data_IF_419585694085
#
_entry.id   IF_419585694085
#
_cell.length_a   1.000
_cell.length_b   1.000
_cell.length_c   1.000
_cell.angle_alpha   90.00
_cell.angle_beta   90.00
_cell.angle_gamma   90.00
#
_symmetry.space_group_name_H-M   'P 1'
#
loop_
_entity.id
_entity.type
_entity.pdbx_description
1 polymer ?
#
# COMPACT_ATOMS: atom_id res chain seq x y z
N UNK A 1 42.66 64.10 -33.68
CA UNK A 1 41.65 62.61 -33.97
C UNK A 1 41.99 61.66 -33.52
N UNK A 2 41.94 61.13 -32.09
CA UNK A 2 42.28 59.78 -31.34
C UNK A 2 41.69 59.98 -30.06
N UNK A 3 40.24 59.66 -29.69
CA UNK A 3 39.72 59.35 -28.63
C UNK A 3 38.01 59.06 -28.68
N UNK A 4 37.54 58.33 -29.95
CA UNK A 4 36.23 57.87 -29.71
C UNK A 4 35.85 56.61 -30.34
N UNK A 5 36.91 55.34 -29.82
CA UNK A 5 36.87 53.78 -30.23
C UNK A 5 36.95 53.39 -28.81
N UNK A 6 36.31 53.53 -27.56
CA UNK A 6 36.24 53.05 -26.55
C UNK A 6 35.63 52.61 -25.57
N UNK A 7 34.00 52.95 -26.17
CA UNK A 7 33.08 53.07 -25.09
C UNK A 7 32.10 51.81 -25.43
N UNK A 8 32.40 51.29 -26.91
CA UNK A 8 31.13 50.12 -27.09
C UNK A 8 30.65 49.00 -27.27
N UNK A 9 32.08 48.54 -25.98
CA UNK A 9 32.18 47.20 -26.13
C UNK A 9 31.46 46.40 -24.65
N UNK A 10 31.34 47.22 -23.59
CA UNK A 10 31.21 46.97 -22.10
C UNK A 10 29.57 46.58 -21.42
N UNK A 11 28.52 47.02 -23.06
CA UNK A 11 27.02 46.95 -22.75
C UNK A 11 26.69 45.72 -23.14
N UNK A 12 27.03 45.15 -24.01
CA UNK A 12 26.57 43.62 -24.28
C UNK A 12 26.80 42.42 -23.63
N UNK A 13 27.73 42.59 -22.43
CA UNK A 13 27.53 41.42 -22.07
C UNK A 13 27.35 40.88 -20.74
N UNK A 14 26.32 41.59 -20.25
CA UNK A 14 25.57 41.80 -19.01
C UNK A 14 24.17 40.90 -19.38
N UNK A 15 23.50 41.22 -20.45
CA UNK A 15 22.12 40.67 -20.66
C UNK A 15 22.07 38.88 -21.50
N UNK A 16 22.84 38.44 -20.97
CA UNK A 16 22.86 36.56 -21.14
C UNK A 16 22.93 36.01 -19.79
N UNK A 17 22.84 36.75 -18.39
CA UNK A 17 22.80 36.04 -17.10
C UNK A 17 21.32 35.99 -16.79
N UNK A 18 20.13 36.31 -16.84
CA UNK A 18 18.96 36.41 -16.85
C UNK A 18 18.05 35.54 -17.16
N UNK A 19 18.62 34.71 -18.52
CA UNK A 19 17.68 33.50 -18.81
C UNK A 19 17.32 32.33 -18.84
N UNK A 20 17.69 31.83 -17.36
CA UNK A 20 17.49 30.61 -17.03
C UNK A 20 16.96 30.68 -15.79
N UNK A 21 16.67 31.37 -15.15
CA UNK A 21 15.59 31.41 -13.65
C UNK A 21 14.24 31.53 -14.38
N UNK A 22 13.38 30.33 -14.32
CA UNK A 22 11.91 29.97 -13.87
C UNK A 22 11.59 29.04 -15.77
N UNK A 23 11.98 28.75 -16.20
CA UNK A 23 11.59 27.80 -17.55
C UNK A 23 11.52 26.69 -16.95
N UNK A 24 11.96 25.98 -16.09
CA UNK A 24 11.42 25.07 -15.84
C UNK A 24 10.67 24.87 -14.10
N UNK A 25 10.67 26.10 -13.92
CA UNK A 25 9.89 26.03 -11.84
C UNK A 25 8.23 25.38 -12.47
N UNK A 26 7.62 25.63 -13.36
CA UNK A 26 6.17 25.45 -13.57
C UNK A 26 6.25 23.76 -13.91
N UNK A 27 7.48 22.81 -14.33
CA UNK A 27 7.41 21.43 -15.25
C UNK A 27 7.86 20.42 -14.15
N UNK A 28 8.60 21.31 -12.88
CA UNK A 28 9.35 20.27 -11.97
C UNK A 28 8.52 20.41 -10.49
N UNK A 29 8.11 21.54 -10.28
CA UNK A 29 8.00 22.23 -9.06
C UNK A 29 6.72 21.88 -8.66
N UNK A 30 5.20 21.73 -9.64
CA UNK A 30 4.05 21.74 -9.34
C UNK A 30 3.53 20.12 -9.62
N UNK A 31 3.52 19.10 -9.15
CA UNK A 31 3.08 18.11 -9.86
C UNK A 31 1.90 18.21 -9.58
N UNK A 32 0.99 17.87 -10.86
CA UNK A 32 -0.02 18.04 -10.79
C UNK A 32 -1.37 17.16 -10.43
N UNK A 33 -2.02 17.47 -8.98
CA UNK A 33 -2.95 16.29 -8.41
C UNK A 33 -3.05 15.16 -9.56
N UNK A 34 -2.89 13.97 -8.88
CA UNK A 34 -3.81 12.79 -9.30
C UNK A 34 -5.07 13.45 -9.24
N UNK A 35 -5.91 13.36 -10.47
CA UNK A 35 -7.84 13.41 -10.35
C UNK A 35 -7.79 11.79 -10.73
N UNK A 36 -8.32 10.89 -9.83
CA UNK A 36 -8.76 9.79 -10.02
C UNK A 36 -9.88 9.60 -11.36
N UNK A 37 -9.89 8.54 -12.16
CA UNK A 37 -11.30 8.62 -12.91
C UNK A 37 -12.52 8.22 -12.28
N UNK A 38 -13.75 8.43 -12.71
CA UNK A 38 -14.74 7.54 -12.18
C UNK A 38 -14.62 5.88 -11.72
N UNK A 39 -15.06 5.91 -10.76
CA UNK A 39 -14.55 3.79 -10.66
C UNK A 39 -13.37 3.42 -10.18
N UNK A 40 -12.25 4.42 -9.92
CA UNK A 40 -10.93 4.59 -9.51
C UNK A 40 -10.81 5.37 -7.87
N UNK A 41 -9.69 4.91 -7.46
CA UNK A 41 -8.99 5.54 -6.19
C UNK A 41 -7.73 5.74 -6.50
N UNK A 42 -6.88 6.22 -5.42
CA UNK A 42 -5.52 7.08 -5.13
C UNK A 42 -5.64 6.84 -4.05
N UNK A 43 -4.45 5.69 -3.50
CA UNK A 43 -4.10 5.36 -2.63
C UNK A 43 -2.73 5.80 -1.68
N UNK A 44 -1.75 7.13 -1.31
CA UNK A 44 -0.77 6.85 -0.82
C UNK A 44 -1.16 6.11 0.26
N UNK A 45 -0.79 4.57 0.10
CA UNK A 45 0.27 3.60 1.16
C UNK A 45 1.03 3.23 1.56
N UNK A 46 2.09 4.41 0.93
CA UNK A 46 3.37 4.47 1.44
C UNK A 46 4.22 4.30 3.05
N UNK A 47 3.15 4.74 3.67
CA UNK A 47 3.52 4.43 5.67
C UNK A 47 3.86 2.76 5.63
N UNK A 48 4.47 2.75 6.98
CA UNK A 48 5.13 1.55 6.99
C UNK A 48 4.45 0.82 8.02
N UNK A 49 3.13 1.84 8.95
CA UNK A 49 2.92 0.92 10.13
C UNK A 49 1.19 2.06 10.14
N UNK A 50 0.55 2.39 8.95
CA UNK A 50 -0.48 2.68 8.99
C UNK A 50 -1.66 1.47 7.91
N UNK A 51 -2.67 1.33 8.62
CA UNK A 51 -3.78 0.78 7.61
C UNK A 51 -4.66 2.26 6.97
N UNK A 52 -4.54 2.04 5.08
CA UNK A 52 -5.62 3.07 4.83
C UNK A 52 -6.98 2.68 4.45
N UNK A 53 -8.12 2.79 5.17
CA UNK A 53 -9.56 2.85 4.88
C UNK A 53 -10.09 3.19 3.61
N UNK A 54 -10.98 1.91 3.20
CA UNK A 54 -11.99 2.56 1.68
C UNK A 54 -13.08 2.05 2.25
N UNK A 55 -14.31 3.01 2.34
CA UNK A 55 -15.96 2.67 2.19
C UNK A 55 -16.32 2.68 1.05
N UNK A 56 -16.83 1.22 -0.37
CA UNK A 56 -16.75 1.34 -1.67
C UNK A 56 -18.69 2.09 -1.61
N UNK A 57 -19.22 2.04 -0.26
CA UNK A 57 -21.07 1.89 -0.20
C UNK A 57 -20.39 3.42 -0.49
N UNK A 58 -19.79 3.86 1.04
CA UNK A 58 -19.74 5.90 0.33
C UNK A 58 -19.65 6.28 -1.00
N UNK A 59 -18.83 5.77 -1.86
CA UNK A 59 -18.10 6.05 -2.89
C UNK A 59 -19.14 5.56 -3.50
N UNK A 60 -20.14 4.85 -3.43
CA UNK A 60 -20.89 4.77 -4.60
C UNK A 60 -22.32 5.95 -4.56
N UNK A 61 -22.68 6.03 -3.00
CA UNK A 61 -23.61 7.16 -2.86
C UNK A 61 -22.72 8.37 -3.29
N UNK A 62 -21.97 8.48 -2.99
CA UNK A 62 -21.56 10.03 -3.63
C UNK A 62 -21.24 10.43 -5.49
N UNK A 63 -21.38 9.18 -6.01
CA UNK A 63 -21.76 8.68 -7.25
C UNK A 63 -23.01 8.98 -7.56
N UNK A 64 -23.77 8.48 -6.87
CA UNK A 64 -25.36 8.66 -7.23
C UNK A 64 -25.99 9.91 -6.98
N UNK A 65 -25.66 10.77 -5.49
CA UNK A 65 -25.59 11.92 -5.76
C UNK A 65 -25.27 13.00 -6.42
N UNK A 66 -23.97 12.54 -7.08
CA UNK A 66 -23.55 13.47 -8.01
C UNK A 66 -22.36 14.59 -7.71
N UNK A 67 -22.49 14.19 -6.29
CA UNK A 67 -21.51 14.96 -5.38
C UNK A 67 -20.24 14.51 -5.81
N UNK A 68 -19.74 15.17 -6.81
CA UNK A 68 -18.06 15.42 -7.42
C UNK A 68 -16.77 15.74 -6.21
N UNK A 69 -17.37 16.66 -5.83
CA UNK A 69 -16.59 17.43 -4.79
C UNK A 69 -16.11 16.57 -3.33
N UNK A 70 -16.98 16.07 -3.21
CA UNK A 70 -17.12 14.75 -2.21
C UNK A 70 -16.19 13.56 -2.24
N UNK A 71 -16.68 13.02 -3.61
CA UNK A 71 -16.65 11.82 -4.58
C UNK A 71 -14.92 12.06 -4.42
N UNK A 72 -14.28 12.93 -5.26
CA UNK A 72 -12.97 13.43 -5.47
C UNK A 72 -11.94 13.07 -3.90
N UNK A 73 -12.55 14.08 -2.85
CA UNK A 73 -12.20 13.36 -1.95
C UNK A 73 -12.30 12.25 -1.46
N UNK A 74 -13.39 11.84 -1.22
CA UNK A 74 -13.15 9.93 -0.70
C UNK A 74 -12.35 9.37 -1.47
N UNK A 75 -11.82 9.35 -2.93
CA UNK A 75 -11.12 8.99 -3.96
C UNK A 75 -9.48 8.91 -3.78
N UNK A 76 -9.61 10.23 -2.78
CA UNK A 76 -7.57 10.97 -2.76
C UNK A 76 -7.30 11.10 -1.46
N UNK A 77 -8.46 11.10 -0.13
CA UNK A 77 -7.70 11.66 1.01
C UNK A 77 -8.07 10.74 2.05
N UNK A 78 -7.35 9.51 2.42
CA UNK A 78 -7.50 8.58 3.40
C UNK A 78 -6.42 9.17 4.74
N UNK A 79 -7.60 8.70 5.55
CA UNK A 79 -7.00 8.59 6.83
C UNK A 79 -6.11 7.56 7.28
N UNK A 80 -5.16 7.81 8.33
CA UNK A 80 -3.80 6.82 8.40
C UNK A 80 -4.16 6.50 9.81
N UNK A 81 -4.72 5.08 9.95
CA UNK A 81 -5.10 4.11 11.46
C UNK A 81 -3.74 3.25 11.41
N UNK A 82 -2.85 3.91 12.70
CA UNK A 82 -2.00 3.27 13.20
C UNK A 82 -2.10 2.02 13.38
N UNK A 83 -1.00 0.70 12.88
CA UNK A 83 -1.07 -0.79 13.51
C UNK A 83 -0.54 -0.45 14.88
N UNK A 84 -1.07 -1.00 15.89
CA UNK A 84 -0.54 -0.87 17.44
C UNK A 84 0.62 -1.73 17.23
N UNK A 85 1.84 -1.10 17.35
CA UNK A 85 3.18 -1.33 17.48
C UNK A 85 3.81 -1.54 19.16
N UNK A 86 3.46 -1.16 20.04
CA UNK A 86 3.22 -1.14 21.61
C UNK A 86 2.89 -2.39 22.22
N UNK A 87 3.49 -3.05 23.32
CA UNK A 87 3.02 -4.53 23.18
C UNK A 87 3.58 -4.64 24.57
N UNK A 88 3.11 -4.74 25.37
CA UNK A 88 3.60 -5.85 26.96
C UNK A 88 2.92 -6.87 26.53
N UNK A 89 3.45 -8.34 28.15
CA UNK A 89 2.77 -9.53 28.03
C UNK A 89 4.23 -10.15 27.98
N UNK A 90 4.07 -11.60 27.63
CA UNK A 90 4.64 -12.77 27.88
C UNK A 90 6.20 -12.59 27.11
N UNK A 91 7.32 -11.59 27.04
CA UNK A 91 7.62 -11.89 26.19
C UNK A 91 8.48 -13.20 25.91
N UNK A 92 9.13 -14.25 25.21
CA UNK A 92 9.59 -15.35 25.10
C UNK A 92 10.84 -15.14 24.88
N UNK A 93 11.63 -15.06 24.79
CA UNK A 93 12.88 -15.11 24.34
C UNK A 93 14.05 -16.66 24.27
N UNK A 94 13.23 -16.95 22.83
CA UNK A 94 13.99 -18.21 22.37
C UNK A 94 15.25 -17.94 21.25
N UNK A 95 16.32 -18.69 21.70
CA UNK A 95 17.44 -18.54 20.60
C UNK A 95 16.54 -19.77 19.42
N UNK A 96 17.10 -19.35 18.37
CA UNK A 96 16.42 -19.87 17.31
C UNK A 96 18.29 -20.22 16.87
N UNK A 97 17.81 -22.09 16.86
CA UNK A 97 19.16 -22.59 17.17
C UNK A 97 19.82 -23.74 15.65
N UNK A 98 18.17 -23.53 14.50
CA UNK A 98 18.58 -24.00 13.46
C UNK A 98 18.56 -23.59 11.68
N UNK A 99 18.93 -22.06 12.12
CA UNK A 99 18.34 -20.66 11.36
C UNK A 99 17.41 -20.72 10.14
N UNK A 100 15.94 -21.72 10.98
CA UNK A 100 14.81 -21.42 10.09
C UNK A 100 13.64 -20.43 10.62
N UNK A 101 12.43 -19.74 9.90
CA UNK A 101 12.74 -19.09 10.74
C UNK A 101 10.76 -19.20 11.57
N UNK A 102 10.77 -20.74 10.69
CA UNK A 102 9.45 -21.63 11.09
C UNK A 102 9.00 -21.82 12.07
N UNK A 103 10.10 -22.56 13.18
CA UNK A 103 9.82 -22.46 14.76
C UNK A 103 9.53 -21.18 15.34
N UNK A 104 9.92 -20.38 15.58
CA UNK A 104 9.45 -19.00 15.86
C UNK A 104 7.77 -18.75 16.04
N UNK A 105 7.16 -19.51 15.00
CA UNK A 105 5.78 -19.21 14.84
C UNK A 105 4.56 -20.00 15.14
N UNK A 106 5.51 -21.20 15.66
CA UNK A 106 4.76 -22.49 16.80
C UNK A 106 4.12 -22.24 18.32
N UNK A 107 2.58 -22.09 17.87
CA UNK A 107 2.26 -21.74 19.52
C UNK A 107 1.24 -19.98 19.12
N UNK A 108 1.69 -19.36 18.47
CA UNK A 108 1.06 -18.13 18.58
C UNK A 108 0.20 -18.00 17.82
N UNK A 109 -1.06 -17.63 18.53
CA UNK A 109 -2.25 -17.38 18.40
C UNK A 109 -2.41 -15.35 17.47
N UNK A 110 -3.77 -15.45 16.82
CA UNK A 110 -3.94 -14.29 16.80
C UNK A 110 -3.99 -13.28 17.22
N UNK A 111 -3.21 -11.87 16.86
CA UNK A 111 -3.19 -10.78 17.57
C UNK A 111 -2.12 -10.32 18.91
N UNK A 112 -1.50 -11.62 18.21
CA UNK A 112 0.41 -11.54 19.09
C UNK A 112 1.13 -11.34 17.65
N UNK A 113 1.94 -10.42 18.30
CA UNK A 113 3.24 -10.28 17.62
C UNK A 113 4.91 -10.78 17.83
N UNK A 114 5.21 -10.73 16.62
CA UNK A 114 6.71 -11.86 16.95
C UNK A 114 7.88 -10.31 16.16
N UNK A 115 8.78 -10.63 17.13
CA UNK A 115 10.33 -9.73 16.83
C UNK A 115 10.99 -10.75 16.34
N UNK A 116 11.96 -10.44 15.20
CA UNK A 116 13.13 -10.92 14.93
C UNK A 116 14.32 -9.67 14.93
N UNK A 117 15.59 -10.15 15.45
CA UNK A 117 16.63 -9.64 15.57
C UNK A 117 17.38 -10.22 14.52
N UNK A 118 18.03 -9.06 13.89
CA UNK A 118 19.27 -8.97 12.83
C UNK A 118 19.53 -10.27 12.26
N UNK A 119 19.00 -10.97 11.52
CA UNK A 119 19.24 -12.46 10.58
C UNK A 119 20.48 -12.04 9.59
N UNK A 120 20.60 -11.20 9.49
CA UNK A 120 22.13 -11.24 8.54
C UNK A 120 23.05 -10.66 8.80
N UNK A 121 23.01 -10.06 10.01
CA UNK A 121 24.30 -9.57 10.80
C UNK A 121 24.74 -10.38 11.88
N UNK A 122 24.33 -11.19 12.66
CA UNK A 122 24.71 -12.04 13.79
C UNK A 122 24.53 -13.24 12.90
N UNK A 123 23.26 -13.69 12.23
CA UNK A 123 22.85 -14.89 12.11
C UNK A 123 21.90 -15.55 12.81
N UNK A 124 20.94 -16.52 12.43
CA UNK A 124 20.35 -17.20 13.08
C UNK A 124 20.51 -18.24 14.22
N UNK A 125 22.01 -18.04 15.06
CA UNK A 125 22.37 -18.67 15.75
C UNK A 125 22.34 -17.39 16.92
N UNK A 126 22.38 -16.77 16.79
CA UNK A 126 22.61 -15.78 17.71
C UNK A 126 21.22 -14.73 18.15
N UNK A 127 20.23 -14.98 16.63
CA UNK A 127 18.92 -14.57 17.21
C UNK A 127 17.99 -14.96 18.10
N UNK A 128 17.29 -13.99 18.72
CA UNK A 128 16.10 -14.23 19.45
C UNK A 128 14.79 -13.71 18.96
N UNK A 129 13.60 -14.49 19.21
CA UNK A 129 12.22 -14.11 18.34
C UNK A 129 11.40 -14.01 20.22
N UNK A 130 10.81 -13.01 19.94
CA UNK A 130 9.64 -12.89 21.29
C UNK A 130 8.32 -12.21 20.96
N UNK A 131 7.40 -13.23 21.82
CA UNK A 131 5.85 -13.16 21.50
C UNK A 131 5.29 -12.05 22.21
N UNK A 132 4.77 -11.48 21.77
CA UNK A 132 3.87 -10.19 23.03
C UNK A 132 2.77 -9.75 22.34
N UNK A 133 1.95 -9.55 22.94
CA UNK A 133 0.59 -9.20 23.07
C UNK A 133 0.63 -7.63 23.27
N UNK A 134 -0.22 -6.99 21.93
CA UNK A 134 -0.33 -5.33 21.90
C UNK A 134 -1.20 -4.84 22.93
N UNK A 135 -0.70 -3.52 23.40
CA UNK A 135 -1.54 -2.58 24.44
C UNK A 135 -2.64 -2.43 24.00
N UNK A 136 -2.74 -2.26 22.75
CA UNK A 136 -4.03 -1.13 22.04
C UNK A 136 -4.82 -2.49 21.26
N UNK A 137 -5.80 -2.44 20.41
CA UNK A 137 -6.49 -2.93 19.34
C UNK A 137 -6.51 -1.79 18.39
N UNK A 138 -6.27 -2.97 17.00
CA UNK A 138 -6.01 -2.45 15.94
C UNK A 138 -7.57 -1.14 15.43
N UNK A 139 -6.98 -0.06 15.67
CA UNK A 139 -8.63 1.11 15.30
C UNK A 139 -9.19 1.10 14.11
N UNK A 140 -10.24 0.88 13.26
CA UNK A 140 -10.72 1.20 12.52
C UNK A 140 -11.94 2.26 12.00
N UNK A 141 -12.23 2.87 11.02
CA UNK A 141 -13.32 3.66 11.02
C UNK A 141 -14.73 2.47 11.35
N UNK A 142 -16.21 3.34 11.34
CA UNK A 142 -17.05 2.34 11.67
C UNK A 142 -17.72 1.53 10.60
N UNK A 143 -17.20 2.09 9.23
CA UNK A 143 -17.97 2.05 7.77
C UNK A 143 -16.92 1.75 7.07
N UNK A 144 -16.26 0.57 6.88
CA UNK A 144 -15.39 0.62 5.51
C UNK A 144 -15.54 -1.05 4.88
N UNK A 145 -15.05 -1.09 4.00
CA UNK A 145 -14.95 -2.47 2.78
C UNK A 145 -13.68 -3.25 2.71
N UNK A 146 -12.72 -2.18 2.18
CA UNK A 146 -11.43 -2.78 2.65
C UNK A 146 -10.53 -1.76 2.81
N UNK A 147 -9.09 -2.72 3.17
CA UNK A 147 -7.82 -2.05 3.93
C UNK A 147 -6.91 -2.46 3.51
N UNK A 148 -6.01 -0.89 3.41
CA UNK A 148 -4.77 -1.00 2.49
C UNK A 148 -3.54 -1.08 3.34
N UNK A 149 -2.80 -1.29 3.19
CA UNK A 149 -1.29 -1.64 4.10
C UNK A 149 -0.40 -1.97 3.21
N UNK A 150 0.54 -0.93 2.67
CA UNK A 150 1.49 -0.94 1.20
C UNK A 150 0.82 -1.84 0.38
N UNK A 151 1.40 -3.12 0.39
CA UNK A 151 0.83 -4.30 -0.68
C UNK A 151 0.24 -5.24 0.24
N UNK A 152 -0.20 -5.41 1.51
CA UNK A 152 -1.27 -5.88 2.00
C UNK A 152 -3.01 -5.56 1.72
N UNK A 153 -3.99 -6.57 1.76
CA UNK A 153 -4.99 -5.71 1.75
C UNK A 153 -6.17 -7.19 2.61
N UNK A 154 -6.80 -6.13 3.10
CA UNK A 154 -7.91 -7.11 4.23
C UNK A 154 -9.03 -6.27 3.32
N UNK A 155 -10.01 -7.58 4.18
CA UNK A 155 -11.69 -7.11 3.78
C UNK A 155 -12.28 -6.49 5.38
N UNK A 156 -13.37 -5.97 5.27
CA UNK A 156 -14.32 -5.94 6.66
C UNK A 156 -15.43 -7.32 6.74
N UNK A 157 -14.42 -8.32 6.93
CA UNK A 157 -15.59 -9.60 7.04
C UNK A 157 -16.10 -10.68 5.52
N UNK A 158 -15.57 -9.74 4.49
CA UNK A 158 -15.27 -10.60 3.24
C UNK A 158 -14.52 -11.30 2.51
N UNK A 159 -15.00 -11.80 1.48
CA UNK A 159 -13.73 -12.84 1.21
C UNK A 159 -13.80 -12.85 -0.46
N UNK A 160 -12.89 -13.03 -0.95
CA UNK A 160 -12.23 -12.89 -2.74
C UNK A 160 -11.69 -13.90 -3.19
N UNK A 161 -11.77 -13.62 -4.77
CA UNK A 161 -12.06 -14.39 -5.92
C UNK A 161 -11.04 -13.78 -6.62
N UNK A 162 -10.13 -14.22 -6.92
CA UNK A 162 -8.82 -13.73 -8.28
C UNK A 162 -10.02 -14.52 -9.51
N UNK A 163 -9.75 -14.13 -10.49
CA UNK A 163 -10.04 -14.17 -11.66
C UNK A 163 -9.30 -14.47 -12.81
N UNK A 164 -9.27 -14.75 -14.01
CA UNK A 164 -8.17 -14.79 -15.25
C UNK A 164 -8.56 -13.40 -16.24
N UNK A 165 -9.56 -12.83 -15.72
CA UNK A 165 -9.70 -11.30 -16.68
C UNK A 165 -8.46 -10.44 -16.41
N UNK A 166 -8.56 -9.33 -17.53
CA UNK A 166 -7.03 -8.90 -17.15
C UNK A 166 -7.64 -6.80 -17.54
N UNK A 167 -9.05 -7.01 -17.68
CA UNK A 167 -9.78 -5.97 -17.33
C UNK A 167 -10.91 -5.93 -17.39
N UNK A 168 -11.58 -4.56 -16.31
CA UNK A 168 -13.22 -4.45 -15.85
C UNK A 168 -14.13 -4.89 -17.13
N UNK A 169 -13.56 -4.47 -18.65
CA UNK A 169 -14.72 -4.48 -19.65
C UNK A 169 -14.82 -6.14 -20.04
N UNK A 170 -13.79 -6.70 -19.81
CA UNK A 170 -14.42 -8.19 -19.75
C UNK A 170 -15.02 -8.84 -18.75
N UNK A 171 -15.32 -8.13 -17.90
CA UNK A 171 -15.81 -9.18 -16.99
C UNK A 171 -17.47 -9.19 -17.41
N UNK A 172 -18.25 -10.39 -16.87
CA UNK A 172 -19.53 -10.90 -16.90
C UNK A 172 -20.54 -9.42 -16.61
N UNK A 173 -21.57 -9.58 -17.19
CA UNK A 173 -22.52 -8.93 -16.87
C UNK A 173 -22.85 -8.33 -15.66
N UNK A 174 -23.17 -9.60 -14.39
CA UNK A 174 -23.07 -9.59 -12.99
C UNK A 174 -22.87 -10.70 -12.49
N UNK A 175 -21.85 -10.33 -10.84
CA UNK A 175 -21.51 -11.51 -9.91
C UNK A 175 -22.29 -12.41 -9.90
N UNK A 176 -23.23 -13.22 -10.51
CA UNK A 176 -23.94 -14.46 -10.61
C UNK A 176 -22.91 -15.26 -11.14
N UNK A 177 -22.41 -15.03 -12.39
CA UNK A 177 -21.16 -15.91 -13.15
C UNK A 177 -19.97 -16.57 -12.08
N UNK A 178 -20.17 -16.27 -10.56
CA UNK A 178 -19.03 -16.32 -10.17
C UNK A 178 -19.94 -16.86 -8.41
N UNK A 179 -20.73 -16.94 -8.93
CA UNK A 179 -21.59 -17.87 -7.45
C UNK A 179 -21.40 -19.52 -6.75
N UNK A 180 -20.81 -20.25 -8.42
CA UNK A 180 -20.40 -21.39 -7.86
C UNK A 180 -19.09 -21.25 -7.41
N UNK A 181 -18.43 -20.32 -7.61
CA UNK A 181 -16.40 -19.70 -7.12
C UNK A 181 -16.48 -20.26 -5.87
N UNK A 182 -15.70 -20.78 -5.80
CA UNK A 182 -14.64 -20.39 -4.13
C UNK A 182 -14.25 -19.32 -3.83
N UNK A 183 -14.33 -18.17 -2.86
CA UNK A 183 -13.87 -17.16 -2.36
C UNK A 183 -13.05 -17.85 -1.14
N UNK A 184 -12.15 -16.46 -1.16
CA UNK A 184 -11.41 -16.83 -0.09
C UNK A 184 -11.15 -16.35 0.73
N UNK A 185 -11.25 -16.01 2.22
CA UNK A 185 -11.65 -14.87 3.49
C UNK A 185 -10.31 -14.23 4.08
N UNK A 186 -10.52 -13.59 4.83
CA UNK A 186 -9.17 -13.16 5.16
C UNK A 186 -8.59 -14.19 6.50
N UNK A 187 -7.28 -14.57 6.44
CA UNK A 187 -6.54 -15.02 7.70
C UNK A 187 -5.16 -14.41 8.24
N UNK A 188 -4.92 -15.02 9.43
CA UNK A 188 -3.93 -13.78 10.09
C UNK A 188 -3.08 -14.72 9.59
N UNK A 189 -1.97 -13.98 9.40
CA UNK A 189 -0.89 -13.94 8.73
C UNK A 189 0.51 -13.89 9.70
N UNK A 190 1.78 -13.82 9.09
CA UNK A 190 3.11 -13.85 10.03
C UNK A 190 3.67 -13.29 9.66
N UNK A 191 4.59 -12.22 10.08
CA UNK A 191 5.82 -11.36 10.03
C UNK A 191 5.46 -10.53 8.23
N UNK A 192 4.41 -9.96 8.63
CA UNK A 192 4.13 -9.18 7.13
C UNK A 192 4.33 -7.31 7.59
N UNK A 193 4.63 -7.38 8.15
CA UNK A 193 5.01 -5.73 8.64
C UNK A 193 6.93 -5.12 9.31
N UNK A 194 7.02 -4.70 9.02
CA UNK A 194 8.04 -4.25 9.04
C UNK A 194 7.80 -2.50 9.34
N UNK A 195 8.12 -2.33 10.83
CA UNK A 195 8.11 -1.06 11.31
C UNK A 195 8.71 -0.02 11.04
N UNK A 196 10.23 -0.12 9.97
CA UNK A 196 10.40 0.63 9.32
C UNK A 196 11.44 0.39 7.95
N UNK A 197 11.17 1.11 6.96
CA UNK A 197 12.03 1.03 5.94
C UNK A 197 13.71 0.64 6.31
N UNK A 198 14.00 1.13 7.33
CA UNK A 198 15.40 0.92 7.91
C UNK A 198 15.32 -0.83 7.89
N UNK A 199 14.56 -1.25 8.80
CA UNK A 199 14.84 -2.48 9.68
C UNK A 199 14.54 -3.53 7.71
N UNK A 200 14.09 -2.87 7.47
CA UNK A 200 13.92 -4.00 6.03
C UNK A 200 14.93 -3.84 5.02
N UNK A 201 15.67 -2.72 4.56
CA UNK A 201 17.05 -2.45 4.02
C UNK A 201 18.05 -2.98 4.95
N UNK A 202 18.06 -3.04 6.10
CA UNK A 202 19.01 -4.20 6.54
C UNK A 202 18.91 -5.50 6.46
N UNK A 203 18.17 -5.81 6.21
CA UNK A 203 17.62 -7.30 6.02
C UNK A 203 16.87 -8.02 7.27
N UNK A 204 16.17 -6.85 8.52
CA UNK A 204 15.23 -7.81 9.56
C UNK A 204 14.09 -8.87 8.78
N UNK A 205 14.01 -9.50 9.43
CA UNK A 205 12.18 -10.25 9.13
C UNK A 205 11.08 -9.28 9.59
N UNK A 206 10.39 -9.06 8.79
CA UNK A 206 8.87 -8.19 9.70
C UNK A 206 8.66 -8.63 10.73
N UNK A 207 8.73 -7.57 11.71
CA UNK A 207 8.24 -7.97 13.50
C UNK A 207 6.95 -8.60 13.41
N UNK A 208 6.26 -8.22 13.04
CA UNK A 208 4.74 -8.77 13.24
C UNK A 208 3.73 -8.77 12.04
N UNK A 209 2.79 -9.99 12.09
CA UNK A 209 1.77 -10.45 11.66
C UNK A 209 0.74 -9.89 11.68
N UNK A 210 -0.41 -9.71 11.02
CA UNK A 210 -1.71 -8.75 10.28
C UNK A 210 -2.71 -9.95 10.15
N UNK A 211 -3.96 -9.46 9.92
CA UNK A 211 -4.95 -10.37 9.60
C UNK A 211 -4.93 -9.41 7.81
N UNK A 212 -4.88 -10.36 6.92
CA UNK A 212 -5.15 -10.31 5.68
C UNK A 212 -5.72 -10.80 4.74
N UNK A 213 -6.12 -10.50 3.58
CA UNK A 213 -6.98 -11.36 2.39
C UNK A 213 -5.43 -11.75 1.52
N UNK A 214 -5.53 -13.24 1.70
CA UNK A 214 -3.95 -13.40 0.45
C UNK A 214 -3.93 -13.12 -0.68
N UNK A 215 -5.32 -13.58 -1.22
CA UNK A 215 -5.64 -13.43 -2.84
C UNK A 215 -5.90 -12.13 -3.20
N UNK A 216 -6.59 -11.29 -2.53
CA UNK A 216 -6.34 -10.10 -2.94
C UNK A 216 -5.35 -9.17 -2.98
N UNK A 217 -4.06 -9.85 -1.54
CA UNK A 217 -2.53 -9.06 -1.36
C UNK A 217 -1.58 -9.64 -2.78
N UNK A 218 -2.04 -10.50 -2.70
CA UNK A 218 -1.70 -10.97 -4.70
C UNK A 218 -1.71 -10.05 -5.65
N UNK A 219 -2.10 -8.89 -5.42
CA UNK A 219 -2.07 -8.30 -6.83
C UNK A 219 -0.84 -7.47 -6.85
N UNK A 220 0.08 -7.20 -5.62
CA UNK A 220 1.19 -6.49 -5.50
C UNK A 220 1.72 -7.64 -4.47
N UNK A 221 3.17 -8.21 -5.05
CA UNK A 221 3.83 -8.91 -4.37
C UNK A 221 5.06 -7.99 -4.43
N UNK A 222 5.60 -8.52 -3.05
CA UNK A 222 6.90 -7.96 -2.86
C UNK A 222 7.76 -8.72 -2.52
N UNK A 223 9.64 -9.30 -3.04
CA UNK A 223 9.91 -10.25 -3.01
C UNK A 223 11.39 -9.66 -3.05
N UNK A 224 11.63 -10.52 -1.23
CA UNK A 224 13.17 -9.85 -0.67
C UNK A 224 13.62 -11.19 -0.42
N UNK A 225 15.02 -11.66 -1.28
CA UNK A 225 16.13 -10.75 -1.66
C UNK A 225 15.30 -10.66 -2.99
N UNK A 226 15.60 -9.89 -4.19
CA UNK A 226 16.83 -8.87 -3.79
C UNK A 226 16.60 -7.88 -2.81
N UNK A 227 17.45 -7.10 -2.52
CA UNK A 227 17.47 -5.69 -2.10
C UNK A 227 18.36 -5.02 -2.61
N UNK A 228 17.69 -4.02 -3.13
CA UNK A 228 16.11 -3.42 -2.27
C UNK A 228 14.94 -4.21 -2.76
N UNK A 229 14.08 -4.31 -2.34
CA UNK A 229 12.68 -5.06 -2.86
C UNK A 229 12.66 -5.08 -4.33
N UNK A 230 12.28 -6.50 -4.89
CA UNK A 230 11.38 -6.33 -5.84
C UNK A 230 10.14 -6.21 -5.63
N UNK A 231 9.21 -5.86 -6.88
CA UNK A 231 7.62 -5.70 -6.87
C UNK A 231 7.30 -6.53 -8.54
N UNK A 232 6.38 -7.07 -8.32
CA UNK A 232 5.30 -7.24 -9.69
C UNK A 232 4.06 -7.43 -9.38
N UNK A 233 3.41 -6.66 -10.35
CA UNK A 233 1.85 -6.03 -10.17
C UNK A 233 0.96 -7.39 -10.85
N UNK A 234 0.24 -8.40 -10.04
CA UNK A 234 -0.83 -8.66 -10.51
C UNK A 234 -2.57 -7.88 -11.45
N UNK A 235 -2.19 -8.07 -12.85
CA UNK A 235 -3.55 -7.09 -13.56
C UNK A 235 -4.44 -7.59 -13.44
N UNK A 236 -4.96 -8.99 -12.86
CA UNK A 236 -6.22 -10.06 -12.71
C UNK A 236 -7.29 -8.73 -12.38
N UNK A 237 -8.41 -9.17 -12.77
CA UNK A 237 -9.57 -8.62 -11.45
C UNK A 237 -10.04 -9.28 -11.02
N UNK A 238 -10.46 -8.52 -9.49
CA UNK A 238 -10.75 -9.77 -8.22
C UNK A 238 -12.23 -9.40 -7.66
N UNK A 239 -12.77 -10.40 -7.49
CA UNK A 239 -14.01 -10.10 -6.75
C UNK A 239 -14.39 -10.46 -5.42
N UNK A 240 -14.65 -9.01 -4.61
CA UNK A 240 -14.75 -9.42 -3.34
C UNK A 240 -16.51 -9.25 -3.28
N UNK A 241 -16.54 -10.51 -2.54
CA UNK A 241 -18.09 -10.79 -1.76
C UNK A 241 -18.07 -10.14 -0.31
N UNK A 242 -18.34 -9.20 -0.22
CA UNK A 242 -18.55 -8.12 1.15
C UNK A 242 -19.65 -9.56 1.91
N UNK A 243 -19.42 -8.90 3.23
CA UNK A 243 -20.43 -9.31 4.31
C UNK A 243 -21.45 -9.22 4.19
N UNK A 244 -22.28 -8.12 3.63
CA UNK A 244 -23.46 -8.35 3.02
C UNK A 244 -24.03 -9.34 2.04
N UNK A 245 -23.31 -9.46 1.34
CA UNK A 245 -23.42 -10.57 0.12
C UNK A 245 -23.39 -9.73 -1.07
N UNK A 246 -23.38 -8.32 -1.22
CA UNK A 246 -22.93 -7.89 -1.97
C UNK A 246 -21.60 -7.79 -3.01
N UNK A 247 -21.31 -7.57 -4.14
CA UNK A 247 -20.20 -7.91 -4.57
C UNK A 247 -18.93 -6.61 -5.59
N UNK A 248 -18.54 -6.55 -5.43
CA UNK A 248 -16.98 -5.32 -6.11
C UNK A 248 -16.63 -6.45 -6.58
N UNK A 249 -16.01 -5.40 -8.01
CA UNK A 249 -14.86 -5.93 -8.70
C UNK A 249 -14.08 -4.86 -8.73
N UNK A 250 -12.95 -5.48 -8.65
CA UNK A 250 -11.27 -4.54 -8.20
C UNK A 250 -10.26 -5.01 -9.08
N UNK A 251 -9.47 -4.00 -9.31
CA UNK A 251 -7.84 -4.10 -10.24
C UNK A 251 -6.77 -3.14 -9.80
N UNK A 252 -6.05 -3.68 -9.35
CA UNK A 252 -4.86 -2.62 -9.49
C UNK A 252 -3.72 -2.44 -10.43
N UNK A 253 -4.50 -1.22 -10.82
CA UNK A 253 -4.13 -0.49 -12.33
C UNK A 253 -2.73 0.17 -12.05
N UNK A 254 -2.31 0.65 -10.83
CA UNK A 254 -0.35 1.06 -10.96
C UNK A 254 -0.43 1.04 -9.24
N UNK A 255 1.12 1.14 -9.04
CA UNK A 255 1.33 1.20 -7.88
C UNK A 255 2.96 2.46 -8.04
N UNK A 256 3.20 2.93 -8.31
CA UNK A 256 3.98 4.02 -8.59
C UNK A 256 3.30 5.10 -8.38
N UNK A 257 3.95 6.40 -7.13
CA UNK A 257 3.33 7.80 -7.25
C UNK A 257 4.14 8.30 -8.32
N UNK A 258 3.75 9.39 -9.02
CA UNK A 258 4.23 10.10 -10.26
C UNK A 258 6.06 10.42 -9.74
N UNK A 259 6.63 10.15 -8.63
CA UNK A 259 7.93 10.01 -7.90
C UNK A 259 8.31 8.71 -8.43
N UNK A 260 7.92 7.83 -8.36
CA UNK A 260 8.94 6.55 -8.33
C UNK A 260 8.48 5.59 -7.23
N UNK A 261 8.04 6.61 -6.16
CA UNK A 261 7.83 5.57 -5.23
C UNK A 261 6.54 4.79 -5.08
N UNK A 262 6.76 3.55 -4.44
CA UNK A 262 6.49 2.45 -4.52
C UNK A 262 5.08 2.41 -3.56
N UNK A 263 4.13 1.22 -3.56
CA UNK A 263 2.81 1.52 -2.70
C UNK A 263 1.95 2.86 -2.70
N UNK A 264 2.37 3.33 -3.95
CA UNK A 264 0.80 4.44 -3.91
C UNK A 264 0.32 3.88 -5.26
N UNK A 265 -0.85 3.54 -4.34
CA UNK A 265 -1.74 2.83 -5.39
C UNK A 265 -3.26 3.34 -6.41
N UNK A 266 -3.14 3.36 -7.58
CA UNK A 266 -4.01 3.35 -8.50
C UNK A 266 -5.02 1.96 -8.61
N UNK A 267 -6.61 2.42 -7.93
CA UNK A 267 -7.20 1.04 -7.49
C UNK A 267 -8.51 1.38 -8.34
N UNK A 268 -8.87 0.52 -9.48
CA UNK A 268 -10.23 0.43 -10.17
C UNK A 268 -11.05 -0.33 -9.81
N UNK A 269 -12.19 0.16 -9.10
CA UNK A 269 -13.09 -0.59 -8.65
C UNK A 269 -14.46 -0.30 -9.33
N UNK A 270 -15.30 -1.61 -9.28
CA UNK A 270 -16.72 -1.10 -9.65
C UNK A 270 -17.62 -1.70 -8.66
N UNK A 271 -18.75 -1.03 -8.07
CA UNK A 271 -19.25 -1.19 -6.89
C UNK A 271 -20.46 -0.58 -7.13
N UNK A 272 -22.30 -0.92 -6.66
CA UNK A 272 -21.64 -2.27 -6.86
C UNK A 272 -21.52 -3.31 -8.00
N UNK A 273 -21.68 -4.66 -8.42
CA UNK A 273 -21.47 -5.36 -9.24
C UNK A 273 -22.39 -6.76 -9.14
#
# INVERSE_FOLDING_TARGET
MKNMIRTTVAGVGIIMLTSCNGLFDDIYDHPQPIVPAKGQLVIDATSWTDWYYVDLNRLHQLTVDGDEQALLKAQTEFEPYPIPMDATGDRVDKPTTDGSGSTATQGKKAGQYMYWFDVFGAGFKHNTFCYFTPTAQQTAPAEWTIAVHRNNVRTNGGAVLETTYTSMDQLPPSSEAFSNMTFTPDEWTENEVWDSQEQMLLGYVPSQGIELNRVLSSWLSMEIPPMPPSFSMNNHVFILRLNDGTHAALQLENYLSPKGTKCYLTINYKYPY
#
